data_IF_591373863874
#
_entry.id   IF_591373863874
#
_cell.length_a   1.000
_cell.length_b   1.000
_cell.length_c   1.000
_cell.angle_alpha   90.00
_cell.angle_beta   90.00
_cell.angle_gamma   90.00
#
_symmetry.space_group_name_H-M   'P 1'
#
loop_
_entity.id
_entity.type
_entity.pdbx_description
1 polymer ?
#
# COMPACT_ATOMS: atom_id res chain seq x y z
N UNK A 1 41.67 11.63 -3.28
CA UNK A 1 40.99 10.79 -3.29
C UNK A 1 40.02 11.06 -2.18
N UNK A 2 40.00 12.01 -1.14
CA UNK A 2 39.22 11.83 -0.46
C UNK A 2 37.53 12.21 -2.02
N UNK A 3 37.16 12.72 -2.72
CA UNK A 3 36.46 13.29 -3.63
C UNK A 3 35.48 11.52 -4.25
N UNK A 4 36.30 10.76 -4.09
CA UNK A 4 36.58 10.24 -5.13
C UNK A 4 35.54 8.96 -4.07
N UNK A 5 36.15 8.64 -2.59
CA UNK A 5 35.39 8.06 -1.52
C UNK A 5 34.13 8.77 -1.13
N UNK A 6 33.96 9.99 -1.10
CA UNK A 6 32.77 10.60 -0.90
C UNK A 6 31.75 9.74 -2.17
N UNK A 7 31.91 10.42 -2.91
CA UNK A 7 30.72 9.83 -4.27
C UNK A 7 30.56 8.06 -4.17
N UNK A 8 31.61 7.24 -3.64
CA UNK A 8 31.31 5.80 -2.81
C UNK A 8 30.62 5.77 -1.88
N UNK A 9 30.99 6.27 -0.85
CA UNK A 9 29.70 6.36 0.17
C UNK A 9 28.29 6.87 -0.22
N UNK A 10 28.25 7.75 -0.59
CA UNK A 10 26.65 8.55 -1.17
C UNK A 10 26.03 7.33 -2.11
N UNK A 11 26.80 6.74 -3.36
CA UNK A 11 26.39 5.61 -3.66
C UNK A 11 25.91 4.44 -3.29
N UNK A 12 26.44 4.23 -2.61
CA UNK A 12 26.35 3.06 -0.88
C UNK A 12 25.08 3.27 -0.13
N UNK A 13 25.07 4.63 0.08
CA UNK A 13 23.82 4.87 1.11
C UNK A 13 22.85 5.00 -0.11
N UNK A 14 22.75 5.67 -1.19
CA UNK A 14 21.46 5.31 -2.37
C UNK A 14 20.73 4.34 -2.83
N UNK A 15 21.99 3.16 -2.36
CA UNK A 15 21.71 1.70 -3.04
C UNK A 15 20.78 1.09 -1.73
N UNK A 16 21.34 1.36 -0.58
CA UNK A 16 20.78 0.71 0.62
C UNK A 16 19.50 1.23 0.75
N UNK A 17 18.50 2.56 0.42
CA UNK A 17 17.04 2.48 0.21
C UNK A 17 16.33 1.69 -0.68
N UNK A 18 17.21 0.54 -1.44
CA UNK A 18 16.01 -0.05 -2.89
C UNK A 18 15.07 -1.42 -1.85
N UNK A 19 14.96 -2.04 -0.61
CA UNK A 19 14.85 -2.87 -0.01
C UNK A 19 13.41 -2.08 0.75
N UNK A 20 12.15 -2.75 1.34
CA UNK A 20 11.61 -4.09 0.16
C UNK A 20 10.49 -3.55 0.19
N UNK A 21 10.29 -4.71 -1.10
CA UNK A 21 8.61 -4.75 -1.93
C UNK A 21 8.20 -5.45 -0.77
N UNK A 22 7.09 -4.55 0.00
CA UNK A 22 6.31 -5.12 0.77
C UNK A 22 4.98 -6.04 -0.01
N UNK A 23 4.88 -7.43 0.37
CA UNK A 23 4.03 -8.59 -0.21
C UNK A 23 2.64 -7.62 0.76
N UNK A 24 1.84 -6.59 -0.03
CA UNK A 24 0.45 -6.64 0.26
C UNK A 24 -0.35 -7.62 0.23
N UNK A 25 -0.50 -8.07 1.36
CA UNK A 25 -1.90 -9.05 1.57
C UNK A 25 -2.74 -8.77 1.04
N UNK A 26 -3.22 -7.68 0.25
CA UNK A 26 -4.56 -7.24 0.17
C UNK A 26 -4.77 -7.40 -1.07
N UNK A 27 -4.66 -8.82 -1.56
CA UNK A 27 -5.15 -9.61 -2.75
C UNK A 27 -6.79 -10.01 -2.18
N UNK A 28 -7.97 -9.59 -2.95
CA UNK A 28 -8.93 -10.58 -2.69
C UNK A 28 -9.26 -10.85 -3.48
N UNK A 29 -10.18 -11.67 -4.11
CA UNK A 29 -11.10 -12.34 -5.45
C UNK A 29 -12.33 -12.10 -4.73
N UNK A 30 -13.05 -11.19 -5.64
CA UNK A 30 -13.99 -10.90 -5.40
C UNK A 30 -14.80 -10.98 -6.87
N UNK A 31 -16.18 -10.99 -6.57
CA UNK A 31 -17.02 -11.42 -8.02
C UNK A 31 -17.53 -9.78 -8.70
N UNK A 32 -17.27 -10.35 -10.42
CA UNK A 32 -17.43 -8.77 -10.48
C UNK A 32 -19.03 -8.26 -11.08
N UNK A 33 -19.56 -8.03 -9.65
CA UNK A 33 -20.74 -7.59 -9.78
C UNK A 33 -20.82 -6.44 -9.57
N UNK A 34 -21.88 -5.25 -9.73
CA UNK A 34 -21.98 -3.96 -9.63
C UNK A 34 -23.22 -3.86 -8.46
N UNK A 35 -22.74 -3.89 -7.18
CA UNK A 35 -23.70 -3.65 -6.51
C UNK A 35 -23.31 -2.22 -4.97
N UNK A 36 -23.12 -1.26 -5.63
CA UNK A 36 -22.41 0.28 -5.37
C UNK A 36 -22.73 0.04 -3.71
N UNK A 37 -21.54 0.53 -2.91
CA UNK A 37 -22.08 0.63 -1.60
C UNK A 37 -21.42 2.18 -0.99
N UNK A 38 -21.69 3.25 -0.62
CA UNK A 38 -20.93 4.36 0.34
C UNK A 38 -20.24 3.76 1.35
N UNK A 39 -19.01 3.88 2.22
CA UNK A 39 -18.71 4.16 3.27
C UNK A 39 -17.33 5.20 3.50
N UNK A 40 -17.47 4.94 4.99
CA UNK A 40 -16.50 5.95 5.53
C UNK A 40 -15.50 5.62 6.71
N UNK A 41 -14.44 6.37 6.97
CA UNK A 41 -13.15 5.99 7.94
C UNK A 41 -13.71 6.67 9.16
N UNK A 42 -14.62 7.81 8.89
CA UNK A 42 -15.10 8.85 9.65
C UNK A 42 -14.44 10.06 9.43
N UNK A 43 -13.39 9.96 8.83
CA UNK A 43 -12.97 11.08 7.97
C UNK A 43 -13.39 11.79 6.32
N UNK A 44 -13.20 10.48 5.73
CA UNK A 44 -13.79 10.70 4.51
C UNK A 44 -15.00 9.80 3.68
N UNK A 45 -15.49 10.25 2.70
CA UNK A 45 -16.16 8.90 2.20
C UNK A 45 -15.46 8.87 0.45
N UNK A 46 -16.00 7.14 0.19
CA UNK A 46 -15.28 6.61 -0.35
C UNK A 46 -16.97 5.33 -1.17
N UNK A 47 -16.61 5.16 -2.39
CA UNK A 47 -17.28 4.56 -3.14
C UNK A 47 -16.69 3.64 -3.48
N UNK A 48 -17.36 1.92 -3.48
CA UNK A 48 -17.22 1.05 -3.52
C UNK A 48 -17.91 -0.06 -4.70
N UNK A 49 -17.54 -0.70 -5.82
CA UNK A 49 -18.16 -1.02 -6.49
C UNK A 49 -19.02 -2.55 -6.48
N UNK A 50 -18.46 -3.20 -4.82
CA UNK A 50 -19.62 -3.95 -4.31
C UNK A 50 -18.85 -3.86 -2.78
N UNK A 51 -19.31 -4.81 -2.08
CA UNK A 51 -18.96 -5.03 -0.98
C UNK A 51 -17.91 -6.04 -0.37
N UNK A 52 -17.63 -7.02 -1.11
CA UNK A 52 -16.65 -7.49 -1.40
C UNK A 52 -15.26 -6.60 -1.33
N UNK A 53 -14.96 -5.93 -2.06
CA UNK A 53 -14.15 -4.68 -2.40
C UNK A 53 -13.67 -3.27 -1.60
N UNK A 54 -15.23 -3.44 -0.85
CA UNK A 54 -14.80 -2.34 0.42
C UNK A 54 -14.53 -3.66 1.69
N UNK A 55 -14.76 -4.57 1.86
CA UNK A 55 -13.57 -5.20 2.91
C UNK A 55 -12.50 -5.86 1.98
N UNK A 56 -12.01 -6.09 1.07
CA UNK A 56 -10.86 -6.33 0.68
C UNK A 56 -9.76 -4.88 1.00
N UNK A 57 -10.66 -3.43 0.55
CA UNK A 57 -9.88 -2.45 1.18
C UNK A 57 -9.48 -2.50 2.73
N UNK A 58 -10.77 -2.88 3.23
CA UNK A 58 -10.42 -2.73 4.71
C UNK A 58 -9.25 -3.73 5.53
N UNK A 59 -8.73 -4.60 4.92
CA UNK A 59 -8.18 -5.65 5.23
C UNK A 59 -6.17 -5.08 4.95
N UNK A 60 -6.36 -4.03 4.14
CA UNK A 60 -5.16 -3.30 3.73
C UNK A 60 -4.83 -2.14 5.02
N UNK A 61 -6.04 -1.66 5.23
CA UNK A 61 -5.62 -0.38 6.06
C UNK A 61 -4.86 -0.66 7.30
N UNK A 62 -3.31 0.20 7.62
CA UNK A 62 -2.71 -0.62 8.55
C UNK A 62 -3.19 0.31 9.67
N UNK A 63 -4.62 0.60 9.95
CA UNK A 63 -5.18 0.79 11.57
C UNK A 63 -6.37 -0.40 11.63
N UNK A 64 -6.69 -1.39 10.90
CA UNK A 64 -7.58 -2.36 11.00
C UNK A 64 -7.13 -3.54 11.15
N UNK A 65 -5.68 -3.58 11.60
CA UNK A 65 -5.24 -5.19 12.11
C UNK A 65 -5.76 -5.24 13.27
N UNK A 66 -6.72 -6.47 12.96
CA UNK A 66 -7.14 -7.07 14.27
C UNK A 66 -6.31 -7.90 14.31
#
# INVERSE_FOLDING_TARGET
MEKKFYCYTIVALLLLQLSAAEENECSVACPHILDPVCATDGRNFQYFSNRCLLEGHNKCEPNNSK
#
